data_IF_174962234753
#
_entry.id   IF_174962234753
#
_cell.length_a   1.000
_cell.length_b   1.000
_cell.length_c   1.000
_cell.angle_alpha   90.00
_cell.angle_beta   90.00
_cell.angle_gamma   90.00
#
_symmetry.space_group_name_H-M   'P 1'
#
loop_
_entity.id
_entity.type
_entity.pdbx_description
1 polymer ?
#
# COMPACT_ATOMS: atom_id res chain seq x y z
N UNK A 1 -9.02 -31.70 24.42
CA UNK A 1 -9.07 -30.27 24.12
C UNK A 1 -8.05 -30.01 22.93
N UNK A 2 -7.88 -30.48 22.01
CA UNK A 2 -6.70 -29.68 21.08
C UNK A 2 -6.91 -28.35 20.58
N UNK A 3 -5.70 -27.52 20.58
CA UNK A 3 -6.22 -26.42 20.18
C UNK A 3 -5.74 -26.27 18.47
N UNK A 4 -6.77 -25.49 17.62
CA UNK A 4 -6.82 -25.36 16.01
C UNK A 4 -5.11 -24.60 16.02
N UNK A 5 -4.43 -24.65 15.52
CA UNK A 5 -3.77 -23.83 14.92
C UNK A 5 -3.79 -23.66 13.50
N UNK A 6 -4.54 -23.89 12.93
CA UNK A 6 -4.93 -23.62 11.28
C UNK A 6 -6.51 -23.46 11.00
N UNK A 7 -6.95 -22.44 11.24
CA UNK A 7 -8.52 -21.71 10.73
C UNK A 7 -9.24 -20.87 10.67
N UNK A 8 -8.78 -20.53 9.05
CA UNK A 8 -9.42 -19.62 8.94
C UNK A 8 -10.58 -19.84 7.94
N UNK A 9 -11.65 -20.18 8.67
CA UNK A 9 -13.20 -20.86 7.87
C UNK A 9 -13.61 -19.69 6.84
N UNK A 10 -13.99 -20.62 5.62
CA UNK A 10 -14.72 -19.72 5.01
C UNK A 10 -15.22 -20.80 4.17
N UNK A 11 -15.70 -21.97 4.35
CA UNK A 11 -16.74 -23.26 4.20
C UNK A 11 -17.49 -23.84 4.90
N UNK A 12 -18.27 -24.32 5.03
CA UNK A 12 -19.46 -25.31 5.94
C UNK A 12 -18.30 -26.84 5.90
N UNK A 13 -17.10 -27.17 5.24
CA UNK A 13 -16.65 -28.18 4.77
C UNK A 13 -15.08 -28.82 6.08
N UNK A 14 -15.46 -29.51 6.61
CA UNK A 14 -14.22 -29.70 7.91
C UNK A 14 -12.96 -29.89 6.53
N UNK A 15 -11.81 -29.12 6.57
CA UNK A 15 -10.58 -28.77 5.65
C UNK A 15 -9.99 -30.14 6.24
N UNK A 16 -9.73 -30.63 4.71
CA UNK A 16 -9.04 -31.60 4.46
C UNK A 16 -7.52 -31.58 4.55
N UNK A 17 -7.01 -32.51 4.65
CA UNK A 17 -5.60 -32.04 4.70
C UNK A 17 -4.94 -31.74 3.13
N UNK A 18 -5.50 -31.96 2.16
CA UNK A 18 -5.50 -31.20 1.19
C UNK A 18 -5.77 -29.84 1.34
N UNK A 19 -6.40 -29.08 1.65
CA UNK A 19 -6.69 -28.23 1.33
C UNK A 19 -5.51 -27.18 2.28
N UNK A 20 -5.02 -28.31 3.55
CA UNK A 20 -3.74 -27.33 4.07
C UNK A 20 -2.98 -27.32 3.11
N UNK A 21 -2.53 -28.49 2.03
CA UNK A 21 -1.17 -28.16 1.23
C UNK A 21 -1.52 -27.39 0.34
N UNK A 22 -2.82 -27.27 -0.30
CA UNK A 22 -2.78 -26.29 -1.63
C UNK A 22 -3.00 -24.46 -0.86
N UNK A 23 -3.64 -24.87 0.49
CA UNK A 23 -3.34 -23.01 0.93
C UNK A 23 -1.76 -22.96 1.24
N UNK A 24 -0.90 -24.05 1.52
CA UNK A 24 0.78 -23.70 1.94
C UNK A 24 1.09 -23.77 0.34
N UNK A 25 0.73 -24.28 -0.34
CA UNK A 25 1.28 -23.50 -2.08
C UNK A 25 0.80 -22.23 -2.30
N UNK A 26 -0.25 -21.99 -2.23
CA UNK A 26 -0.82 -20.19 -2.59
C UNK A 26 0.25 -19.47 -1.50
N UNK A 27 0.33 -19.95 -0.51
CA UNK A 27 1.16 -19.19 0.14
C UNK A 27 2.30 -18.87 -0.45
N UNK A 28 3.35 -20.05 -0.61
CA UNK A 28 4.53 -20.03 -1.07
C UNK A 28 4.85 -19.10 -2.21
N UNK A 29 3.39 -19.84 -2.86
CA UNK A 29 3.89 -18.74 -4.29
C UNK A 29 3.51 -17.06 -3.95
N UNK A 30 2.63 -16.53 -3.01
CA UNK A 30 2.07 -15.13 -2.81
C UNK A 30 3.63 -14.99 -2.27
N UNK A 31 4.31 -15.30 -1.37
CA UNK A 31 5.82 -15.16 -0.85
C UNK A 31 6.82 -14.73 -2.10
N UNK A 32 6.65 -16.02 -2.49
CA UNK A 32 7.81 -15.73 -4.07
C UNK A 32 7.68 -14.28 -4.48
N UNK A 33 6.01 -14.09 -5.39
CA UNK A 33 5.56 -13.34 -6.12
C UNK A 33 5.60 -11.42 -5.12
N UNK A 34 5.34 -11.73 -4.02
CA UNK A 34 5.28 -10.34 -3.27
C UNK A 34 6.50 -9.52 -2.30
N UNK A 35 7.49 -11.27 -1.76
CA UNK A 35 8.67 -10.88 -1.11
C UNK A 35 10.02 -10.64 -1.84
N UNK A 36 10.63 -9.01 -2.05
CA UNK A 36 11.88 -8.71 -2.42
C UNK A 36 13.01 -9.73 -1.86
N UNK A 37 13.58 -10.38 -2.94
CA UNK A 37 14.64 -11.59 -2.99
C UNK A 37 15.66 -10.35 -3.43
N UNK A 38 17.11 -10.83 -2.51
CA UNK A 38 18.08 -9.78 -2.70
C UNK A 38 18.32 -10.25 -4.38
N UNK A 39 19.03 -8.51 -5.56
CA UNK A 39 18.53 -8.84 -6.79
C UNK A 39 17.33 -8.12 -7.26
N UNK A 40 16.00 -7.77 -6.59
CA UNK A 40 15.34 -6.96 -6.45
C UNK A 40 15.03 -5.51 -6.27
N UNK A 41 16.15 -5.59 -5.32
CA UNK A 41 16.54 -4.07 -4.98
C UNK A 41 18.32 -3.94 -5.24
N UNK A 42 18.08 -3.28 -6.36
CA UNK A 42 19.75 -2.72 -6.45
C UNK A 42 19.76 -1.10 -6.26
N UNK A 43 21.24 -0.80 -5.57
CA UNK A 43 21.66 0.83 -5.26
C UNK A 43 23.21 0.62 -6.24
N UNK A 44 22.74 1.60 -7.47
CA UNK A 44 23.92 2.11 -8.40
C UNK A 44 24.08 3.50 -7.99
N UNK A 45 25.45 4.34 -6.88
CA UNK A 45 25.22 5.62 -6.76
C UNK A 45 24.06 5.76 -6.15
N UNK A 46 23.67 7.27 -6.75
CA UNK A 46 22.23 7.74 -6.54
C UNK A 46 20.36 6.87 -7.11
N UNK A 47 20.87 6.11 -8.03
CA UNK A 47 19.64 5.20 -8.64
C UNK A 47 19.54 3.86 -7.91
N UNK A 48 18.26 3.73 -7.83
CA UNK A 48 17.87 2.65 -6.72
C UNK A 48 16.99 1.89 -8.04
N UNK A 49 17.12 0.42 -8.29
CA UNK A 49 16.50 -0.48 -9.22
C UNK A 49 15.78 -0.93 -8.56
N UNK A 50 14.24 -1.20 -8.46
CA UNK A 50 13.09 -1.96 -8.36
C UNK A 50 12.37 -3.13 -9.36
N UNK A 51 12.91 -4.30 -9.34
CA UNK A 51 12.74 -5.51 -10.83
C UNK A 51 12.81 -4.64 -11.94
N UNK A 52 12.11 -4.33 -13.08
CA UNK A 52 12.56 -3.38 -13.95
C UNK A 52 12.38 -1.91 -14.00
N UNK A 53 12.26 -1.11 -12.67
CA UNK A 53 12.23 -0.17 -12.95
C UNK A 53 13.41 0.37 -12.26
N UNK A 54 14.15 1.76 -12.94
CA UNK A 54 14.90 1.88 -12.38
C UNK A 54 14.69 3.98 -11.98
N UNK A 55 14.98 4.44 -11.01
CA UNK A 55 14.57 5.62 -10.45
C UNK A 55 15.70 6.28 -9.38
N UNK A 56 15.79 7.27 -9.51
CA UNK A 56 17.01 8.15 -8.62
C UNK A 56 16.15 8.11 -7.29
N UNK A 57 17.00 8.32 -6.34
CA UNK A 57 16.15 8.86 -5.17
C UNK A 57 15.40 10.34 -4.83
N UNK A 58 16.01 11.31 -6.08
CA UNK A 58 15.42 12.35 -6.17
C UNK A 58 14.12 12.26 -6.78
N UNK A 59 13.70 11.60 -7.86
CA UNK A 59 12.70 10.96 -8.72
C UNK A 59 11.98 10.44 -7.82
N UNK A 60 11.94 9.61 -6.77
CA UNK A 60 11.25 9.04 -5.92
C UNK A 60 10.71 9.52 -4.66
N UNK A 61 11.49 10.87 -4.17
CA UNK A 61 11.01 11.93 -2.80
C UNK A 61 10.18 12.32 -4.02
N UNK A 62 10.24 12.88 -5.40
CA UNK A 62 9.29 13.70 -6.08
C UNK A 62 7.88 13.13 -5.97
N UNK A 63 8.18 11.69 -6.55
CA UNK A 63 7.05 11.16 -6.79
C UNK A 63 5.77 10.88 -5.73
N UNK A 64 6.58 10.54 -4.22
CA UNK A 64 5.95 10.14 -3.38
C UNK A 64 5.41 11.86 -2.72
N UNK A 65 5.59 13.08 -3.22
CA UNK A 65 5.49 14.34 -2.78
C UNK A 65 4.11 14.67 -3.92
N UNK A 66 4.15 13.88 -4.92
CA UNK A 66 2.91 14.20 -5.70
C UNK A 66 1.78 13.10 -5.74
N UNK A 67 2.22 12.27 -5.12
CA UNK A 67 1.05 11.43 -4.87
C UNK A 67 0.29 11.72 -3.19
N UNK A 68 1.47 12.43 -2.32
CA UNK A 68 1.07 12.79 -0.98
C UNK A 68 0.10 13.87 -1.46
N UNK A 69 0.35 15.36 -2.65
CA UNK A 69 -0.55 15.83 -3.06
C UNK A 69 -1.76 15.20 -3.59
N UNK A 70 -2.04 14.83 -4.62
CA UNK A 70 -2.82 13.74 -5.30
C UNK A 70 -3.93 13.20 -4.60
N UNK A 71 -3.16 12.92 -3.53
CA UNK A 71 -3.95 12.08 -2.64
C UNK A 71 -5.02 12.95 -1.34
N UNK A 72 -4.28 14.19 -1.20
CA UNK A 72 -4.66 15.03 -0.05
C UNK A 72 -5.87 16.01 -1.03
N UNK A 73 -5.78 16.34 -2.45
CA UNK A 73 -7.13 16.87 -3.04
C UNK A 73 -7.73 16.22 -3.37
N UNK A 74 -7.91 14.74 -3.25
CA UNK A 74 -8.46 13.64 -3.49
C UNK A 74 -9.49 13.46 -2.11
N UNK A 75 -9.07 13.79 -1.18
CA UNK A 75 -9.31 13.42 0.20
C UNK A 75 -10.14 14.57 0.55
N UNK A 76 -9.75 15.98 0.17
CA UNK A 76 -10.77 17.09 0.11
C UNK A 76 -11.42 17.12 -0.61
N UNK A 77 -11.41 17.00 -1.90
CA UNK A 77 -12.57 17.10 -2.71
C UNK A 77 -13.42 15.80 -2.36
N UNK A 78 -13.23 14.55 -2.79
CA UNK A 78 -14.30 13.83 -3.08
C UNK A 78 -14.97 12.89 -1.68
N UNK A 79 -14.11 13.22 -0.70
CA UNK A 79 -14.60 12.48 0.77
C UNK A 79 -14.97 13.61 1.51
N UNK A 80 -13.90 14.74 1.80
CA UNK A 80 -14.87 15.83 2.31
C UNK A 80 -15.64 16.89 1.64
N UNK A 81 -15.65 16.79 0.51
CA UNK A 81 -16.86 17.58 -0.12
C UNK A 81 -16.21 19.36 -0.08
N UNK A 82 -14.99 19.37 -0.16
CA UNK A 82 -14.62 20.74 0.47
C UNK A 82 -14.68 21.93 -1.15
N UNK A 83 -15.30 22.66 -1.01
CA UNK A 83 -14.81 23.30 -2.23
C UNK A 83 -13.68 23.71 -2.39
N UNK A 84 -12.91 23.36 -3.51
CA UNK A 84 -11.27 23.51 -3.41
C UNK A 84 -10.84 24.63 -4.52
N UNK A 85 -9.70 25.31 -4.75
CA UNK A 85 -9.42 25.97 -5.52
C UNK A 85 -8.62 25.52 -6.93
N UNK A 86 -7.93 26.00 -7.89
CA UNK A 86 -7.13 25.42 -8.77
C UNK A 86 -6.31 24.70 -8.53
N UNK A 87 -5.18 24.99 -7.16
CA UNK A 87 -4.33 24.12 -6.49
C UNK A 87 -5.00 23.16 -5.21
N UNK A 88 -5.92 23.13 -5.22
CA UNK A 88 -6.36 21.59 -4.66
C UNK A 88 -6.48 21.81 -3.32
N UNK A 89 -6.39 23.61 -2.65
CA UNK A 89 -6.46 23.95 -1.13
C UNK A 89 -7.92 24.33 -1.18
N UNK A 90 -8.19 24.19 0.48
CA UNK A 90 -9.90 24.49 0.17
C UNK A 90 -9.59 26.07 0.54
N UNK A 91 -10.61 26.64 -0.30
CA UNK A 91 -11.21 28.08 -0.28
C UNK A 91 -10.92 28.24 1.09
N UNK A 92 -10.87 29.46 1.54
CA UNK A 92 -11.07 30.44 2.60
C UNK A 92 -12.48 30.64 3.28
N UNK A 93 -12.51 30.17 4.54
CA UNK A 93 -14.36 29.81 4.47
C UNK A 93 -14.30 27.94 5.10
N UNK A 94 -13.20 27.48 4.61
CA UNK A 94 -13.90 26.07 4.93
C UNK A 94 -13.54 25.88 6.23
N UNK A 95 -14.02 26.00 7.07
CA UNK A 95 -14.04 26.00 8.42
C UNK A 95 -14.00 24.65 9.59
N UNK A 96 -13.83 23.58 8.78
CA UNK A 96 -14.14 22.69 8.08
C UNK A 96 -13.14 21.25 8.78
N UNK A 97 -11.81 22.01 8.33
CA UNK A 97 -10.58 20.95 7.97
C UNK A 97 -9.97 20.31 9.61
N UNK A 98 -10.19 19.48 10.05
CA UNK A 98 -9.26 18.94 11.62
C UNK A 98 -7.82 18.86 10.83
N UNK A 99 -7.15 20.05 11.51
CA UNK A 99 -5.93 19.91 11.95
C UNK A 99 -5.17 18.70 12.29
N UNK A 100 -4.58 18.17 11.92
CA UNK A 100 -3.63 16.46 12.17
C UNK A 100 -2.64 16.83 12.68
N UNK A 101 -2.37 16.83 13.71
CA UNK A 101 -0.72 16.96 14.17
C UNK A 101 0.31 15.91 13.70
N UNK A 102 0.88 16.11 12.90
CA UNK A 102 1.57 15.47 12.52
C UNK A 102 3.31 15.71 13.43
N UNK A 103 3.29 15.09 14.58
CA UNK A 103 4.71 15.51 15.03
C UNK A 103 5.56 14.30 14.83
#
# INVERSE_FOLDING_TARGET
>A
MVRGFMTIVAFDGQPSPVDSILQLRAYGKAIRANTNADGVVDWHGDELLYGHVQFSMASLRMMIHGLLHSARVQLRQEVLLLKTDSEGEAVEGAEGMPHIQWD
#
